data_IF_450142473329
#
_entry.id   IF_450142473329
#
_cell.length_a   1.000
_cell.length_b   1.000
_cell.length_c   1.000
_cell.angle_alpha   90.00
_cell.angle_beta   90.00
_cell.angle_gamma   90.00
#
_symmetry.space_group_name_H-M   'P 1'
#
loop_
_entity.id
_entity.type
_entity.pdbx_description
1 polymer ?
#
# COMPACT_ATOMS: atom_id res chain seq x y z
N UNK A 1 -13.99 -8.48 1.45
CA UNK A 1 -12.47 -8.14 1.84
C UNK A 1 -12.08 -7.69 2.75
N UNK A 2 -11.20 -7.60 3.64
CA UNK A 2 -10.60 -6.69 4.22
C UNK A 2 -8.91 -6.21 4.20
N UNK A 3 -8.36 -5.42 4.93
CA UNK A 3 -6.64 -5.16 4.56
C UNK A 3 -6.24 -4.74 5.80
N UNK A 4 -5.25 -4.50 5.88
CA UNK A 4 -4.55 -4.10 6.95
C UNK A 4 -4.02 -2.33 6.70
N UNK A 5 -4.41 -1.83 8.07
CA UNK A 5 -4.72 -0.22 7.67
C UNK A 5 -3.48 0.04 7.86
N UNK A 6 -2.20 0.59 6.56
CA UNK A 6 -1.65 1.32 6.70
C UNK A 6 -1.06 2.52 7.49
N UNK A 7 -1.79 2.86 8.21
CA UNK A 7 -1.14 3.74 8.88
C UNK A 7 -0.63 3.57 10.06
N UNK A 8 0.89 4.70 10.60
CA UNK A 8 1.61 3.85 11.11
C UNK A 8 0.90 3.49 12.85
N UNK A 9 1.13 2.61 13.60
CA UNK A 9 0.21 2.69 14.89
C UNK A 9 -0.99 2.58 15.03
N UNK A 10 -1.36 2.10 13.64
CA UNK A 10 -2.38 1.75 13.35
C UNK A 10 -2.71 -0.10 13.73
N UNK A 11 -2.82 -0.35 12.09
CA UNK A 11 -2.15 -1.80 11.55
C UNK A 11 -3.65 -2.88 12.49
N UNK A 12 -5.03 -2.15 11.91
CA UNK A 12 -5.87 -3.25 12.23
C UNK A 12 -6.40 -3.66 10.76
N UNK A 13 -6.82 -4.84 11.10
CA UNK A 13 -7.70 -5.30 9.97
C UNK A 13 -9.24 -4.54 9.91
N UNK A 14 -9.77 -4.16 8.23
CA UNK A 14 -10.56 -3.34 8.55
C UNK A 14 -10.71 -3.68 6.82
N UNK A 15 -12.50 -3.52 6.65
CA UNK A 15 -13.03 -3.79 5.22
C UNK A 15 -12.81 -2.53 4.92
N UNK A 16 -12.75 -2.16 3.22
CA UNK A 16 -13.56 -0.87 3.26
C UNK A 16 -14.33 -0.26 3.24
N UNK A 17 -16.02 -0.97 3.39
CA UNK A 17 -17.23 -0.25 3.99
C UNK A 17 -17.25 -0.07 5.26
N UNK A 18 -16.31 -0.62 6.39
CA UNK A 18 -16.12 0.16 7.60
C UNK A 18 -15.05 1.03 7.68
N UNK A 19 -14.25 1.41 6.86
CA UNK A 19 -13.10 1.86 7.04
C UNK A 19 -13.17 3.77 7.44
N UNK A 20 -13.97 3.89 7.23
CA UNK A 20 -14.45 5.38 8.12
C UNK A 20 -14.65 5.07 9.40
N UNK A 21 -15.64 4.07 9.81
CA UNK A 21 -15.98 3.77 11.41
C UNK A 21 -14.81 3.83 12.04
N UNK A 22 -13.83 2.86 11.65
CA UNK A 22 -12.33 2.59 12.10
C UNK A 22 -12.24 4.02 12.13
N UNK A 23 -12.04 4.98 11.20
CA UNK A 23 -11.24 6.33 11.32
C UNK A 23 -11.36 6.76 12.48
N UNK A 24 -12.89 7.28 12.64
CA UNK A 24 -13.48 7.83 13.69
C UNK A 24 -13.54 7.12 15.05
N UNK A 25 -13.28 5.66 14.96
CA UNK A 25 -12.99 4.93 16.29
C UNK A 25 -11.34 5.71 16.80
N UNK A 26 -10.61 5.12 15.74
CA UNK A 26 -9.17 6.11 16.08
C UNK A 26 -8.95 7.20 16.73
N UNK A 27 -9.98 8.31 15.41
CA UNK A 27 -9.67 9.54 16.26
C UNK A 27 -10.22 9.57 17.59
N UNK A 28 -10.82 9.21 18.19
CA UNK A 28 -11.53 9.19 19.66
C UNK A 28 -11.03 8.48 20.10
N UNK A 29 -10.39 7.23 20.09
CA UNK A 29 -9.11 7.07 20.82
C UNK A 29 -7.98 7.80 21.53
N UNK A 30 -7.34 8.70 20.62
CA UNK A 30 -6.67 9.38 20.34
C UNK A 30 -6.64 10.79 20.83
N UNK A 31 -7.75 11.22 21.18
CA UNK A 31 -8.23 12.99 21.30
C UNK A 31 -7.39 13.38 21.75
N UNK A 32 -6.58 12.63 22.68
CA UNK A 32 -5.41 13.95 23.04
C UNK A 32 -4.30 14.40 22.05
N UNK A 33 -4.28 13.62 21.51
CA UNK A 33 -2.95 13.83 20.64
C UNK A 33 -3.59 13.68 19.23
N UNK A 34 -3.43 15.58 18.90
CA UNK A 34 -3.74 15.64 17.64
C UNK A 34 -3.06 15.26 16.30
N UNK A 35 -1.85 14.63 16.42
CA UNK A 35 -0.91 13.96 15.54
C UNK A 35 -1.24 12.42 15.07
N UNK A 36 -2.00 12.27 16.02
CA UNK A 36 -2.65 10.79 16.44
C UNK A 36 -3.61 10.70 15.78
N UNK A 37 -4.58 11.58 15.77
CA UNK A 37 -6.19 11.83 15.35
C UNK A 37 -6.22 11.98 14.29
N UNK A 38 -5.26 12.65 13.48
CA UNK A 38 -5.31 13.43 11.89
C UNK A 38 -4.35 12.55 11.16
N UNK A 39 -4.02 11.19 11.51
CA UNK A 39 -2.96 10.59 11.07
C UNK A 39 -3.57 9.40 9.37
N UNK A 40 -4.92 9.56 9.69
CA UNK A 40 -5.42 8.64 8.74
C UNK A 40 -5.68 9.76 7.53
N UNK A 41 -6.18 10.51 8.23
CA UNK A 41 -6.29 11.96 6.98
C UNK A 41 -5.18 12.41 6.26
N UNK A 42 -4.15 12.47 6.91
CA UNK A 42 -2.91 13.03 6.15
C UNK A 42 -2.30 11.51 5.28
N UNK A 43 -2.64 10.46 5.80
CA UNK A 43 -2.04 9.32 5.40
C UNK A 43 -3.01 9.54 3.82
N UNK A 44 -4.83 9.71 3.64
CA UNK A 44 -5.08 9.79 2.47
C UNK A 44 -4.96 11.12 1.68
N UNK A 45 -4.48 12.05 1.83
CA UNK A 45 -4.41 13.42 1.43
C UNK A 45 -2.61 13.26 0.85
N UNK A 46 -2.27 12.45 1.60
CA UNK A 46 -0.75 12.11 0.59
C UNK A 46 -0.31 11.12 -0.32
N UNK A 47 -1.20 10.08 0.29
CA UNK A 47 -1.15 8.81 -0.82
C UNK A 47 -2.49 8.64 -2.25
N UNK A 48 -3.19 9.27 -1.77
CA UNK A 48 -4.60 9.47 -2.33
C UNK A 48 -5.09 10.92 -2.88
N UNK A 49 -4.04 12.02 -3.22
CA UNK A 49 -4.72 13.47 -3.40
C UNK A 49 -5.68 13.53 -4.03
N UNK A 50 -5.93 13.07 -5.44
CA UNK A 50 -7.43 13.08 -6.13
C UNK A 50 -8.42 12.51 -5.49
N UNK A 51 -8.58 11.47 -4.58
CA UNK A 51 -9.92 10.86 -3.86
C UNK A 51 -9.93 12.43 -2.73
N UNK A 52 -8.85 12.66 -2.26
CA UNK A 52 -9.20 13.63 -0.49
C UNK A 52 -9.50 15.19 -1.29
N UNK A 53 -9.03 15.41 -2.44
CA UNK A 53 -9.53 16.67 -2.98
C UNK A 53 -11.00 16.28 -3.83
N UNK A 54 -11.42 15.54 -3.62
CA UNK A 54 -12.61 15.43 -4.62
C UNK A 54 -14.18 15.71 -4.01
N UNK A 55 -15.49 16.05 -4.76
CA UNK A 55 -16.86 16.72 -3.95
C UNK A 55 -17.10 15.18 -3.39
N UNK A 56 -16.49 13.81 -3.25
CA UNK A 56 -17.46 13.37 -2.32
C UNK A 56 -17.55 13.44 -0.69
N UNK A 57 -18.23 12.87 0.21
CA UNK A 57 -18.25 13.11 1.56
C UNK A 57 -17.32 12.50 2.09
N UNK A 58 -16.44 12.34 3.01
CA UNK A 58 -15.61 11.91 3.80
C UNK A 58 -15.70 11.04 4.17
N UNK A 59 -16.71 10.11 4.17
CA UNK A 59 -17.21 8.53 4.38
C UNK A 59 -16.73 7.74 3.04
N UNK A 60 -17.28 8.51 1.70
CA UNK A 60 -16.90 8.03 0.65
C UNK A 60 -15.71 8.25 0.20
N UNK A 61 -14.45 8.91 0.51
CA UNK A 61 -13.35 9.06 0.42
C UNK A 61 -12.28 8.25 1.20
N UNK A 62 -12.74 8.16 2.42
CA UNK A 62 -12.33 6.78 3.01
C UNK A 62 -12.16 5.51 2.76
N UNK A 63 -13.79 5.15 2.27
CA UNK A 63 -13.66 3.79 1.28
C UNK A 63 -13.36 3.93 -0.09
N UNK A 64 -13.28 4.98 -0.51
CA UNK A 64 -12.15 4.89 -2.33
C UNK A 64 -10.83 4.82 -1.58
N UNK A 65 -10.56 5.44 -0.73
CA UNK A 65 -8.99 5.22 -0.62
C UNK A 65 -8.63 3.83 -0.13
N UNK A 66 -9.35 3.20 0.56
CA UNK A 66 -9.45 2.02 1.07
C UNK A 66 -9.27 0.67 -0.23
N UNK A 67 -10.25 0.81 -1.05
CA UNK A 67 -10.33 0.41 -2.06
C UNK A 67 -8.88 0.32 -3.05
N UNK A 68 -8.53 1.90 -3.22
CA UNK A 68 -7.82 1.69 -4.06
C UNK A 68 -6.27 1.55 -3.33
N UNK A 69 -5.91 1.19 -2.03
CA UNK A 69 -5.06 0.66 -1.41
C UNK A 69 -5.19 -0.77 -1.81
N UNK A 70 -5.75 -1.38 -1.49
CA UNK A 70 -6.27 -2.78 -2.10
C UNK A 70 -5.76 -3.22 -3.41
N UNK A 71 -6.01 -2.23 -4.47
CA UNK A 71 -5.97 -2.94 -5.66
C UNK A 71 -4.41 -2.81 -5.88
N UNK A 72 -3.46 -1.36 -5.09
CA UNK A 72 -2.21 -1.05 -5.44
C UNK A 72 -1.83 -1.91 -4.77
N UNK A 73 -2.07 -2.58 -3.34
CA UNK A 73 -0.94 -4.07 -3.13
C UNK A 73 -1.18 -5.17 -4.30
N UNK A 74 -2.28 -5.26 -4.34
CA UNK A 74 -2.34 -6.64 -5.53
C UNK A 74 -1.55 -6.29 -6.91
N UNK A 75 -1.52 -5.20 -7.34
CA UNK A 75 -0.52 -4.86 -8.56
C UNK A 75 0.76 -4.98 -8.05
N UNK A 76 1.01 -4.72 -6.95
CA UNK A 76 2.72 -4.38 -5.89
C UNK A 76 2.82 -6.02 -6.13
N UNK A 77 2.32 -6.57 -5.82
CA UNK A 77 2.48 -8.03 -5.75
C UNK A 77 2.65 -9.03 -6.81
N UNK A 78 2.05 -8.74 -7.63
CA UNK A 78 1.93 -9.26 -8.95
C UNK A 78 3.58 -8.59 -10.00
N UNK A 79 3.72 -7.59 -9.73
CA UNK A 79 4.81 -6.88 -10.00
C UNK A 79 6.35 -7.42 -9.76
N UNK A 80 6.11 -7.71 -8.19
CA UNK A 80 7.24 -8.01 -7.63
C UNK A 80 7.80 -9.54 -8.54
N UNK A 81 7.06 -10.32 -7.92
CA UNK A 81 6.69 -11.61 -8.76
C UNK A 81 7.24 -12.07 -10.12
N UNK A 82 6.90 -11.17 -10.44
CA UNK A 82 7.48 -10.85 -11.96
C UNK A 82 8.68 -10.54 -11.99
N UNK A 83 9.42 -9.39 -12.07
CA UNK A 83 10.96 -9.02 -11.34
C UNK A 83 11.73 -9.93 -10.96
N UNK A 84 11.34 -11.06 -9.38
CA UNK A 84 12.19 -11.67 -9.06
C UNK A 84 12.71 -12.84 -10.50
N UNK A 85 11.35 -13.39 -11.21
CA UNK A 85 11.41 -14.19 -12.05
C UNK A 85 12.55 -13.64 -13.09
N UNK A 86 12.40 -12.49 -13.54
CA UNK A 86 13.74 -11.51 -14.73
C UNK A 86 14.61 -11.85 -13.98
N UNK A 87 15.03 -11.62 -12.82
CA UNK A 87 16.33 -11.34 -12.43
C UNK A 87 16.92 -12.69 -11.85
N UNK A 88 16.18 -14.02 -11.70
CA UNK A 88 16.91 -15.18 -11.63
C UNK A 88 17.86 -15.64 -13.42
N UNK A 89 16.31 -15.34 -14.35
CA UNK A 89 17.07 -15.17 -15.69
C UNK A 89 18.61 -14.97 -16.14
N UNK A 90 18.24 -13.61 -15.86
CA UNK A 90 19.30 -12.73 -16.07
C UNK A 90 20.51 -13.04 -15.28
N UNK A 91 20.53 -13.61 -14.32
CA UNK A 91 21.65 -14.30 -13.44
C UNK A 91 22.18 -14.88 -14.18
N UNK A 92 21.32 -16.24 -14.06
CA UNK A 92 21.86 -17.31 -15.09
C UNK A 92 22.54 -17.17 -16.41
N UNK A 93 22.01 -16.64 -17.22
CA UNK A 93 22.51 -15.99 -18.63
C UNK A 93 23.68 -15.18 -18.48
N UNK A 94 24.12 -14.43 -17.65
CA UNK A 94 25.09 -13.80 -17.20
C UNK A 94 26.18 -15.07 -16.63
N UNK A 95 25.74 -15.78 -16.06
CA UNK A 95 26.83 -16.88 -15.21
C UNK A 95 27.53 -17.77 -16.42
N UNK A 96 26.58 -18.57 -17.13
CA UNK A 96 27.07 -19.13 -18.49
C UNK A 96 27.92 -18.15 -19.21
N UNK A 97 27.17 -17.17 -19.51
CA UNK A 97 28.73 -16.30 -20.68
C UNK A 97 29.77 -15.85 -19.51
N UNK A 98 29.91 -15.78 -18.75
CA UNK A 98 30.96 -15.31 -17.93
C UNK A 98 32.11 -16.98 -17.86
N UNK A 99 31.59 -17.94 -17.30
CA UNK A 99 32.16 -19.50 -17.48
C UNK A 99 32.46 -19.94 -18.84
N UNK A 100 31.80 -19.51 -19.97
CA UNK A 100 32.27 -20.08 -21.24
C UNK A 100 33.30 -18.77 -21.50
N UNK A 101 33.09 -17.72 -21.28
CA UNK A 101 34.50 -16.86 -21.95
C UNK A 101 35.43 -17.27 -21.04
N UNK A 102 35.34 -17.53 -19.90
CA UNK A 102 36.40 -17.63 -19.14
C UNK A 102 37.17 -18.62 -19.18
N UNK A 103 36.56 -19.69 -19.87
CA UNK A 103 37.35 -20.93 -20.32
C UNK A 103 38.26 -20.84 -21.29
N UNK A 104 37.18 -20.19 -22.28
CA UNK A 104 38.30 -20.12 -23.54
C UNK A 104 39.69 -19.43 -23.31
N UNK A 105 39.78 -18.41 -22.46
CA UNK A 105 40.76 -17.94 -22.39
C UNK A 105 42.03 -18.80 -21.51
#
# INVERSE_FOLDING_TARGET
MRFVCPVAKCGKKVSPENYYQHVIEYENEHKDNPILMKSHDRFASWFFPDIWNSDMTIKKKFRMVAQEYIKQQKSLKKQYKKQEKQEKQEQQEHKEKYGIEHFLR
#
